data_IF_950707175521
#
_entry.id   IF_950707175521
#
_cell.length_a   1.000
_cell.length_b   1.000
_cell.length_c   1.000
_cell.angle_alpha   90.00
_cell.angle_beta   90.00
_cell.angle_gamma   90.00
#
_symmetry.space_group_name_H-M   'P 1'
#
loop_
_entity.id
_entity.type
_entity.pdbx_description
1 polymer ?
#
# COMPACT_ATOMS: atom_id res chain seq x y z
N UNK A 1 1.64 6.17 12.79
CA UNK A 1 2.01 5.15 12.10
C UNK A 1 3.39 5.05 12.44
N UNK A 2 4.29 6.23 12.09
CA UNK A 2 5.58 6.04 12.24
C UNK A 2 6.43 5.04 13.54
N UNK A 3 5.84 5.34 14.83
CA UNK A 3 6.47 4.44 15.89
C UNK A 3 5.66 3.25 15.95
N UNK A 4 4.90 2.71 15.14
CA UNK A 4 4.89 1.52 14.92
C UNK A 4 5.53 0.92 13.78
N UNK A 5 5.85 1.48 12.74
CA UNK A 5 6.85 1.02 11.68
C UNK A 5 8.20 0.89 11.88
N UNK A 6 8.76 1.75 13.13
CA UNK A 6 10.34 1.55 14.07
C UNK A 6 9.96 0.19 14.48
N UNK A 7 8.54 0.07 15.90
CA UNK A 7 8.34 -1.26 15.80
C UNK A 7 8.77 -2.72 15.30
N UNK A 8 8.29 -2.22 14.14
CA UNK A 8 8.31 -3.86 13.34
C UNK A 8 9.52 -4.01 12.95
N UNK A 9 10.34 -2.93 12.73
CA UNK A 9 11.84 -2.59 12.14
C UNK A 9 12.72 -3.42 13.00
N UNK A 10 12.47 -2.95 14.27
CA UNK A 10 13.01 -3.39 15.33
C UNK A 10 12.71 -5.01 15.96
N UNK A 11 11.56 -5.58 15.11
CA UNK A 11 11.68 -6.84 15.48
C UNK A 11 12.49 -7.53 14.00
N UNK A 12 13.01 -7.17 13.17
CA UNK A 12 13.68 -7.85 11.78
C UNK A 12 12.63 -7.83 10.93
N UNK A 13 11.72 -7.09 10.94
CA UNK A 13 10.61 -7.43 10.20
C UNK A 13 10.25 -6.64 8.83
N UNK A 14 10.05 -6.79 8.04
CA UNK A 14 9.54 -5.98 6.82
C UNK A 14 8.25 -5.55 7.42
N UNK A 15 7.76 -4.13 6.76
CA UNK A 15 6.92 -3.74 6.66
C UNK A 15 5.67 -3.39 5.73
N UNK A 16 4.50 -3.85 5.68
CA UNK A 16 3.88 -3.68 4.78
C UNK A 16 2.57 -2.90 5.61
N UNK A 17 2.10 -1.83 4.22
CA UNK A 17 0.84 -0.75 4.68
C UNK A 17 -0.25 -1.22 3.41
N UNK A 18 -1.38 -1.67 4.28
CA UNK A 18 -3.17 -2.01 3.24
C UNK A 18 -3.76 -0.47 3.12
N UNK A 19 -4.46 -0.54 2.30
CA UNK A 19 -5.41 0.80 2.15
C UNK A 19 -6.72 0.30 1.20
N UNK A 20 -7.87 0.90 2.10
CA UNK A 20 -9.06 0.04 1.46
C UNK A 20 -9.50 0.86 0.34
N UNK A 21 -10.51 0.31 -0.46
CA UNK A 21 -10.80 1.49 -1.52
C UNK A 21 -10.98 2.53 -1.19
N UNK A 22 -11.58 3.24 -0.68
CA UNK A 22 -12.32 4.43 -0.23
C UNK A 22 -11.00 5.46 -0.06
N UNK A 23 -9.88 4.92 0.76
CA UNK A 23 -8.18 5.63 0.62
C UNK A 23 -7.42 5.69 -0.32
N UNK A 24 -7.41 7.03 -0.73
CA UNK A 24 -6.96 7.56 -1.50
C UNK A 24 -5.34 7.75 -1.05
N UNK A 25 -4.45 7.02 -2.61
CA UNK A 25 -2.71 6.71 -2.46
C UNK A 25 -1.98 7.97 -1.93
N UNK A 26 -2.50 9.13 -2.09
CA UNK A 26 -1.67 10.31 -1.46
C UNK A 26 -1.72 10.64 -0.58
N UNK A 27 -2.77 9.85 0.29
CA UNK A 27 -2.49 9.78 2.12
C UNK A 27 -1.22 8.77 2.25
N UNK A 28 -0.98 8.24 2.07
CA UNK A 28 0.33 7.51 2.12
C UNK A 28 1.71 8.00 1.67
N UNK A 29 1.87 9.15 0.73
CA UNK A 29 2.76 9.22 -0.08
C UNK A 29 4.01 9.61 0.74
N UNK A 30 3.69 10.01 2.35
CA UNK A 30 5.21 10.39 2.94
C UNK A 30 5.54 9.06 3.74
N UNK A 31 4.82 8.03 3.40
CA UNK A 31 4.85 6.77 4.24
C UNK A 31 5.43 5.79 3.10
N UNK A 32 5.46 5.86 1.90
CA UNK A 32 6.40 4.86 0.89
C UNK A 32 7.70 4.78 0.84
N UNK A 33 8.15 6.12 1.39
CA UNK A 33 9.99 5.40 1.91
C UNK A 33 9.94 4.74 3.94
N UNK A 34 9.00 4.38 3.84
CA UNK A 34 9.47 4.11 5.10
C UNK A 34 9.01 2.19 5.37
N UNK A 35 7.58 1.80 4.11
CA UNK A 35 7.36 0.59 3.99
C UNK A 35 8.04 -0.24 2.65
N UNK A 36 7.96 -1.52 3.04
CA UNK A 36 8.35 -2.37 1.96
C UNK A 36 7.79 -2.86 0.49
N UNK A 37 6.18 -2.81 1.44
CA UNK A 37 5.18 -3.22 0.65
C UNK A 37 3.64 -2.27 0.98
N UNK A 38 2.98 -1.98 -0.42
CA UNK A 38 1.90 -1.25 -0.47
C UNK A 38 0.43 -2.59 -1.20
N UNK A 39 0.03 -2.67 -0.06
CA UNK A 39 -1.08 -3.14 -0.40
C UNK A 39 -2.28 -2.56 -0.38
N UNK A 40 -3.09 -2.80 -1.86
CA UNK A 40 -4.11 -2.22 -2.63
C UNK A 40 -4.90 -2.78 -2.34
N UNK A 41 -6.26 -2.77 -1.61
CA UNK A 41 -7.57 -3.56 -1.78
C UNK A 41 -8.20 -3.51 -2.81
N UNK A 42 -8.61 -4.52 -3.61
CA UNK A 42 -9.83 -4.39 -4.45
C UNK A 42 -11.16 -4.81 -4.15
N UNK A 43 -11.60 -4.75 -3.00
CA UNK A 43 -12.59 -5.10 -2.14
C UNK A 43 -12.93 -4.58 -0.30
N UNK A 44 -13.96 -4.41 -0.16
CA UNK A 44 -13.81 -3.96 1.27
C UNK A 44 -13.42 -4.88 2.33
N UNK A 45 -12.75 -4.31 3.08
CA UNK A 45 -12.45 -5.37 4.09
C UNK A 45 -13.13 -6.25 4.92
N UNK A 46 -13.09 -7.22 4.97
CA UNK A 46 -14.16 -7.98 5.74
C UNK A 46 -13.76 -9.76 5.81
N UNK A 47 -14.94 -9.47 4.16
CA UNK A 47 -15.03 -11.32 4.00
C UNK A 47 -14.91 -11.53 2.54
N UNK A 48 -14.10 -12.57 2.16
CA UNK A 48 -13.99 -12.94 0.22
C UNK A 48 -15.44 -13.28 -0.17
N UNK A 49 -14.96 -13.24 -1.65
CA UNK A 49 -16.16 -13.38 -2.37
C UNK A 49 -17.08 -12.31 -2.67
N UNK A 50 -16.61 -11.17 -2.70
CA UNK A 50 -16.95 -10.04 -2.95
C UNK A 50 -16.33 -9.52 -4.34
N UNK A 51 -17.14 -8.64 -4.74
CA UNK A 51 -17.17 -8.02 -6.67
C UNK A 51 -15.32 -7.35 -6.65
N UNK A 52 -14.62 -7.92 -7.40
CA UNK A 52 -13.58 -6.72 -8.05
C UNK A 52 -13.73 -5.17 -7.84
N UNK A 53 -12.89 -4.75 -7.60
CA UNK A 53 -13.56 -2.97 -7.46
C UNK A 53 -12.39 -2.52 -8.53
N UNK A 54 -13.12 -2.10 -10.10
CA UNK A 54 -11.63 -1.76 -10.81
C UNK A 54 -11.14 -0.62 -11.07
N UNK A 55 -11.57 0.20 -9.41
CA UNK A 55 -10.87 1.81 -9.42
C UNK A 55 -9.79 1.24 -8.72
N UNK A 56 -9.70 0.34 -8.10
CA UNK A 56 -8.18 -0.24 -7.33
C UNK A 56 -7.22 -0.27 -8.21
N UNK A 57 -7.65 -0.67 -10.21
CA UNK A 57 -5.88 -0.49 -10.67
C UNK A 57 -5.72 0.95 -10.89
N UNK A 58 -6.68 2.09 -10.89
CA UNK A 58 -6.16 3.34 -11.32
C UNK A 58 -5.33 3.49 -10.15
N UNK A 59 -5.35 3.45 -8.79
CA UNK A 59 -4.65 3.14 -7.27
C UNK A 59 -3.31 2.71 -8.18
N UNK A 60 -3.10 1.34 -8.70
CA UNK A 60 -2.03 0.98 -8.67
C UNK A 60 -1.09 1.75 -9.53
N UNK A 61 -2.14 2.03 -10.53
CA UNK A 61 -1.02 2.82 -11.55
C UNK A 61 -0.48 4.25 -11.11
N UNK A 62 -1.00 4.81 -9.97
CA UNK A 62 -0.77 6.10 -9.53
C UNK A 62 0.18 5.90 -8.42
N UNK A 63 0.27 4.85 -7.41
CA UNK A 63 1.06 4.29 -6.48
C UNK A 63 2.44 4.01 -7.38
N UNK A 64 2.32 3.43 -8.09
CA UNK A 64 3.59 3.16 -9.02
C UNK A 64 4.35 4.55 -9.75
N UNK A 65 3.63 5.25 -10.00
CA UNK A 65 3.98 6.50 -10.87
C UNK A 65 4.95 7.51 -9.57
N UNK A 66 3.96 7.31 -8.09
CA UNK A 66 4.75 7.78 -7.28
C UNK A 66 5.98 7.50 -6.33
N UNK A 67 6.23 6.17 -6.15
CA UNK A 67 7.11 5.07 -5.79
C UNK A 67 8.62 5.54 -6.90
N UNK A 68 8.03 5.53 -8.57
CA UNK A 68 8.70 5.53 -9.63
C UNK A 68 9.36 7.21 -9.74
N UNK A 69 8.25 7.81 -9.64
CA UNK A 69 9.19 9.53 -9.67
C UNK A 69 9.94 10.14 -8.61
N UNK A 70 9.73 9.38 -7.11
CA UNK A 70 9.90 10.23 -6.08
C UNK A 70 11.23 9.38 -4.81
N UNK A 71 11.34 8.12 -5.22
CA UNK A 71 12.23 7.09 -4.62
C UNK A 71 12.88 6.15 -5.39
N UNK A 72 12.80 6.08 -6.42
CA UNK A 72 13.64 5.17 -7.02
C UNK A 72 13.99 3.94 -6.24
N UNK A 73 12.82 3.14 -5.71
CA UNK A 73 13.19 2.16 -4.46
C UNK A 73 12.56 0.70 -5.22
N UNK A 74 12.90 -0.24 -4.47
CA UNK A 74 12.26 -1.93 -5.29
C UNK A 74 11.30 -2.10 -4.25
N UNK A 75 10.13 -0.92 -3.85
CA UNK A 75 9.15 -1.10 -2.82
C UNK A 75 7.98 -2.04 -4.04
N UNK A 76 7.28 -3.34 -3.30
CA UNK A 76 6.33 -3.74 -3.73
C UNK A 76 4.85 -3.64 -3.57
N UNK A 77 4.74 -2.99 -4.99
CA UNK A 77 2.98 -3.06 -4.50
C UNK A 77 2.16 -4.65 -4.79
N UNK A 78 1.13 -5.00 -4.46
CA UNK A 78 0.51 -5.88 -4.21
C UNK A 78 -1.28 -5.39 -4.55
N UNK A 79 -2.30 -6.34 -5.14
CA UNK A 79 -3.13 -6.50 -4.89
C UNK A 79 -3.83 -7.34 -3.72
N UNK A 80 -4.89 -6.97 -2.61
CA UNK A 80 -5.43 -8.00 -2.45
C UNK A 80 -7.37 -8.04 -2.56
N UNK A 81 -7.73 -9.21 -3.18
CA UNK A 81 -8.82 -9.85 -3.42
C UNK A 81 -10.08 -10.39 -2.32
#
# INVERSE_FOLDING_TARGET
>A
MNATIAKIRECGMKVGLSICPETPVSKVENLLKDIDMLLIMSVHPGFGGQKFIPESLDKIREARKMIQIRLGTDSQIKILD
#
